data_IF_324272276428
#
_entry.id   IF_324272276428
#
_cell.length_a   1.000
_cell.length_b   1.000
_cell.length_c   1.000
_cell.angle_alpha   90.00
_cell.angle_beta   90.00
_cell.angle_gamma   90.00
#
_symmetry.space_group_name_H-M   'P 1'
#
loop_
_entity.id
_entity.type
_entity.pdbx_description
1 polymer ?
#
# COMPACT_ATOMS: atom_id res chain seq x y z
N UNK A 1 1.70 39.05 26.64
CA UNK A 1 0.79 37.41 26.19
C UNK A 1 -0.40 37.96 24.97
N UNK A 2 0.04 37.07 23.91
CA UNK A 2 -1.01 36.84 22.84
C UNK A 2 -1.18 36.02 22.74
N UNK A 3 -2.16 35.50 23.02
CA UNK A 3 -2.73 33.71 22.64
C UNK A 3 -3.26 33.91 21.27
N UNK A 4 -2.85 33.61 20.24
CA UNK A 4 -3.32 33.58 19.00
C UNK A 4 -4.16 31.76 19.05
N UNK A 5 -5.41 32.34 19.07
CA UNK A 5 -6.49 30.69 18.93
C UNK A 5 -6.63 30.95 17.52
N UNK A 6 -5.50 29.76 17.23
CA UNK A 6 -5.18 29.28 16.26
C UNK A 6 -6.40 27.97 15.89
N UNK A 7 -8.30 28.43 15.94
CA UNK A 7 -8.60 27.61 15.86
C UNK A 7 -9.15 27.69 13.99
N UNK A 8 -8.39 27.04 13.23
CA UNK A 8 -8.25 27.41 11.79
C UNK A 8 -8.24 26.27 10.85
N UNK A 9 -9.54 25.56 10.84
CA UNK A 9 -9.97 24.55 10.35
C UNK A 9 -9.31 23.49 10.40
N UNK A 10 -8.52 23.05 10.95
CA UNK A 10 -7.24 21.85 10.56
C UNK A 10 -8.19 20.71 11.19
N UNK A 11 -8.00 19.81 10.55
CA UNK A 11 -8.44 18.31 11.04
C UNK A 11 -8.23 18.26 12.55
N UNK A 12 -8.90 17.80 13.38
CA UNK A 12 -8.68 17.15 14.80
C UNK A 12 -7.70 16.18 14.69
N UNK A 13 -6.18 16.46 14.80
CA UNK A 13 -4.70 15.47 14.68
C UNK A 13 -4.91 14.84 16.07
N UNK A 14 -4.82 13.66 16.17
CA UNK A 14 -4.20 12.90 17.51
C UNK A 14 -3.26 12.43 17.36
N UNK A 15 -2.23 12.24 18.15
CA UNK A 15 -0.79 11.93 18.62
C UNK A 15 -1.21 10.42 19.18
N UNK A 16 -0.38 9.41 18.04
CA UNK A 16 0.05 7.82 18.77
C UNK A 16 1.28 7.76 18.80
N UNK A 17 1.77 7.03 19.69
CA UNK A 17 2.89 6.46 20.43
C UNK A 17 3.12 4.93 19.51
N UNK A 18 3.97 4.73 18.98
CA UNK A 18 4.22 3.76 18.21
C UNK A 18 5.82 2.78 18.85
N UNK A 19 5.54 1.50 18.96
CA UNK A 19 6.93 0.68 19.61
C UNK A 19 7.43 -0.44 18.33
N UNK A 20 8.54 -0.14 17.66
CA UNK A 20 8.89 -1.24 16.81
C UNK A 20 10.62 -1.29 17.24
N UNK A 21 11.13 -2.52 16.69
CA UNK A 21 12.21 -2.77 16.57
C UNK A 21 13.17 -1.91 16.07
N UNK A 22 14.42 -1.31 16.86
CA UNK A 22 15.28 -1.07 16.61
C UNK A 22 16.08 -1.20 14.95
N UNK A 23 16.14 -2.42 15.06
CA UNK A 23 16.99 -2.59 13.84
C UNK A 23 15.50 -2.43 12.36
N UNK A 24 13.95 -2.28 12.41
CA UNK A 24 13.37 -1.71 11.76
C UNK A 24 13.09 -0.01 11.51
N UNK A 25 13.69 0.24 12.82
CA UNK A 25 13.58 1.67 12.49
C UNK A 25 14.15 2.21 11.37
N UNK A 26 16.02 1.96 11.35
CA UNK A 26 16.50 1.45 10.42
C UNK A 26 15.91 1.88 9.09
N UNK A 27 15.52 0.27 9.12
CA UNK A 27 15.29 0.63 7.49
C UNK A 27 14.25 1.39 7.36
N UNK A 28 13.20 1.73 8.22
CA UNK A 28 12.58 2.75 7.98
C UNK A 28 13.13 4.15 7.67
N UNK A 29 14.08 4.35 8.21
CA UNK A 29 14.88 6.06 8.07
C UNK A 29 15.48 5.94 6.89
N UNK A 30 16.32 4.58 6.60
CA UNK A 30 16.79 4.74 4.91
C UNK A 30 15.12 4.90 3.96
N UNK A 31 14.47 4.15 4.01
CA UNK A 31 13.31 4.33 3.21
C UNK A 31 12.90 5.75 3.20
N UNK A 32 12.19 6.11 3.68
CA UNK A 32 11.21 7.82 3.74
C UNK A 32 12.94 8.88 3.04
N UNK A 33 14.13 8.02 3.48
CA UNK A 33 14.68 9.24 2.33
C UNK A 33 14.73 8.98 0.79
N UNK A 34 15.44 7.46 0.46
CA UNK A 34 15.33 7.16 -0.90
C UNK A 34 13.67 7.52 -1.68
N UNK A 35 12.92 7.24 -0.70
CA UNK A 35 11.56 7.68 -1.48
C UNK A 35 11.51 9.12 -1.59
N UNK A 36 12.01 10.22 -0.99
CA UNK A 36 11.75 11.68 -1.02
C UNK A 36 11.23 12.25 -0.18
N UNK A 37 10.44 11.76 1.06
CA UNK A 37 9.75 12.09 1.68
C UNK A 37 10.47 13.33 2.71
N UNK A 38 9.40 14.37 3.34
CA UNK A 38 9.98 15.24 4.11
C UNK A 38 9.99 15.28 5.69
N UNK A 39 9.78 14.07 6.00
CA UNK A 39 10.00 13.97 7.08
C UNK A 39 9.50 12.05 7.45
N UNK A 40 10.05 11.75 8.71
CA UNK A 40 9.75 10.28 8.81
C UNK A 40 8.49 10.32 9.07
N UNK A 41 7.55 11.17 10.00
CA UNK A 41 6.66 10.91 10.26
C UNK A 41 5.37 11.13 9.11
N UNK A 42 5.57 12.11 8.22
CA UNK A 42 5.07 11.91 6.49
C UNK A 42 4.54 10.72 6.32
N UNK A 43 6.02 10.09 6.09
CA UNK A 43 6.53 8.32 5.77
C UNK A 43 5.37 7.07 6.41
N UNK A 44 5.67 7.41 7.76
CA UNK A 44 4.87 6.46 8.53
C UNK A 44 3.15 6.77 8.35
N UNK A 45 2.50 7.95 8.48
CA UNK A 45 1.05 8.29 8.26
C UNK A 45 1.14 7.94 6.91
N UNK A 46 1.78 8.27 5.18
CA UNK A 46 1.41 7.31 4.32
C UNK A 46 1.36 6.13 4.01
N UNK A 47 2.67 5.65 4.87
CA UNK A 47 2.14 3.71 4.64
C UNK A 47 1.13 3.49 6.00
N UNK A 48 0.68 3.96 6.65
CA UNK A 48 -0.40 3.40 7.36
C UNK A 48 -1.67 4.00 6.70
N UNK A 49 -2.25 5.01 6.12
CA UNK A 49 -3.11 5.44 5.07
C UNK A 49 -2.68 4.49 3.89
N UNK A 50 -2.17 3.98 3.70
CA UNK A 50 -2.31 3.36 2.15
C UNK A 50 -2.62 1.57 3.11
N UNK A 51 -2.04 1.35 3.63
CA UNK A 51 -2.26 0.04 4.68
C UNK A 51 -3.95 -0.46 4.69
N UNK A 52 -4.31 0.65 5.12
CA UNK A 52 -5.64 0.72 5.70
C UNK A 52 -6.88 1.35 4.46
N UNK A 53 -6.37 1.98 3.35
CA UNK A 53 -7.16 2.57 2.35
C UNK A 53 -7.06 1.46 1.39
N UNK A 54 -5.97 0.28 1.01
CA UNK A 54 -5.73 -0.49 0.34
C UNK A 54 -5.35 -1.78 1.04
N UNK A 55 -6.00 -2.26 1.80
CA UNK A 55 -5.67 -3.81 2.70
C UNK A 55 -5.50 -4.78 1.38
N UNK A 56 -6.46 -4.50 0.69
CA UNK A 56 -6.39 -6.03 -0.82
C UNK A 56 -4.39 -5.58 -1.05
N UNK A 57 -3.87 -4.27 -1.01
CA UNK A 57 -2.49 -4.71 -1.38
C UNK A 57 -1.94 -5.95 -1.19
N UNK A 58 -1.90 -6.66 0.17
CA UNK A 58 -1.38 -7.99 1.04
C UNK A 58 -2.13 -9.13 -0.30
N UNK A 59 -3.55 -9.27 -0.69
CA UNK A 59 -3.70 -9.88 -1.31
C UNK A 59 -3.52 -10.08 -3.04
N UNK A 60 -3.37 -8.79 -3.16
CA UNK A 60 -2.94 -8.37 -4.73
C UNK A 60 -1.70 -9.10 -4.71
N UNK A 61 -0.50 -8.96 -4.05
CA UNK A 61 0.50 -9.60 -3.93
C UNK A 61 0.72 -11.15 -4.07
N UNK A 62 -0.29 -11.72 -3.28
CA UNK A 62 -0.68 -13.02 -3.21
C UNK A 62 -1.18 -13.70 -4.36
N UNK A 63 -2.33 -12.78 -4.92
CA UNK A 63 -2.86 -13.19 -5.88
C UNK A 63 -1.87 -13.39 -7.14
N UNK A 64 -1.15 -12.61 -7.34
CA UNK A 64 -0.12 -12.24 -8.58
C UNK A 64 1.19 -13.86 -8.46
N UNK A 65 1.35 -14.08 -7.26
CA UNK A 65 2.17 -14.92 -6.49
C UNK A 65 1.56 -16.44 -6.98
N UNK A 66 0.39 -16.46 -6.66
CA UNK A 66 -0.51 -17.62 -7.31
C UNK A 66 -0.37 -17.96 -8.61
N UNK A 67 -0.99 -16.60 -9.67
CA UNK A 67 -1.04 -16.75 -10.69
C UNK A 67 -0.04 -17.02 -11.39
N UNK A 68 1.50 -16.72 -10.24
CA UNK A 68 2.64 -16.69 -11.18
C UNK A 68 2.78 -18.46 -11.16
N UNK A 69 2.99 -18.78 -10.16
CA UNK A 69 2.73 -20.36 -9.71
C UNK A 69 2.11 -21.01 -11.23
N UNK A 70 0.64 -20.76 -10.98
CA UNK A 70 -0.09 -21.48 -11.72
C UNK A 70 0.24 -21.23 -13.09
N UNK A 71 0.91 -19.96 -13.95
CA UNK A 71 1.32 -20.31 -14.94
C UNK A 71 2.50 -21.13 -14.88
N UNK A 72 3.96 -21.23 -14.15
CA UNK A 72 4.68 -22.26 -13.71
C UNK A 72 4.60 -24.00 -14.18
N UNK A 73 3.26 -23.91 -13.23
CA UNK A 73 2.79 -25.22 -13.07
C UNK A 73 1.97 -26.01 -14.29
N UNK A 74 1.69 -24.72 -15.48
CA UNK A 74 0.87 -25.05 -16.94
C UNK A 74 -0.34 -24.94 -16.48
N UNK A 75 -0.87 -24.70 -15.45
CA UNK A 75 -2.28 -24.57 -15.53
C UNK A 75 -2.85 -23.52 -15.70
N UNK A 76 -2.30 -22.46 -16.14
CA UNK A 76 -2.32 -21.38 -16.89
C UNK A 76 -3.35 -21.30 -18.32
N UNK A 77 -4.76 -21.07 -18.29
CA UNK A 77 -6.07 -20.97 -19.11
C UNK A 77 -4.97 -19.67 -20.51
N UNK A 78 -4.39 -20.48 -21.87
CA UNK A 78 -4.04 -19.77 -22.66
C UNK A 78 -5.20 -18.08 -22.82
N UNK A 79 -5.03 -17.30 -23.54
CA UNK A 79 -6.16 -16.04 -24.02
C UNK A 79 -6.66 -16.91 -24.80
N UNK A 80 -6.45 -17.45 -26.22
CA UNK A 80 -7.30 -18.08 -26.92
C UNK A 80 -8.26 -18.90 -26.37
N UNK A 81 -7.91 -19.56 -25.63
CA UNK A 81 -8.81 -20.74 -25.10
C UNK A 81 -10.36 -20.00 -23.82
N UNK A 82 -9.76 -18.80 -23.58
CA UNK A 82 -10.98 -17.80 -22.60
C UNK A 82 -11.32 -17.33 -23.59
N UNK A 83 -10.69 -16.82 -25.09
CA UNK A 83 -11.75 -15.78 -25.58
C UNK A 83 -12.46 -17.43 -26.46
N UNK A 84 -12.41 -18.60 -26.64
CA UNK A 84 -12.95 -19.07 -27.35
C UNK A 84 -14.12 -19.82 -26.57
N UNK A 85 -14.06 -20.30 -25.07
CA UNK A 85 -14.84 -20.23 -23.71
C UNK A 85 -15.80 -19.01 -23.29
N UNK A 86 -15.26 -17.77 -23.17
CA UNK A 86 -16.24 -16.89 -22.26
C UNK A 86 -16.21 -15.63 -23.43
N UNK A 87 -15.68 -15.80 -24.56
CA UNK A 87 -15.63 -14.65 -25.87
C UNK A 87 -17.05 -14.60 -26.19
N UNK A 88 -18.16 -13.63 -25.37
CA UNK A 88 -18.85 -13.03 -26.20
C UNK A 88 -19.60 -12.51 -27.49
N UNK A 89 -19.32 -13.36 -28.38
CA UNK A 89 -20.08 -13.20 -29.70
C UNK A 89 -20.32 -11.63 -29.68
N UNK A 90 -19.89 -10.74 -29.68
CA UNK A 90 -20.10 -9.45 -29.69
C UNK A 90 -19.87 -8.80 -31.49
N UNK A 91 -20.72 -8.98 -31.87
CA UNK A 91 -21.41 -8.22 -33.24
C UNK A 91 -20.97 -6.67 -32.58
#
# INVERSE_FOLDING_TARGET
MSEADSNNGDPEIDRINLRIARSFLDVVDETWRERGFNSRSEFIRFALRDAVNHPEGAGVWKDLAISEAQFDEGDGISSDEIRAQYGSDSE
#
